data_IF_383058378517
#
_entry.id   IF_383058378517
#
_cell.length_a   1.000
_cell.length_b   1.000
_cell.length_c   1.000
_cell.angle_alpha   90.00
_cell.angle_beta   90.00
_cell.angle_gamma   90.00
#
_symmetry.space_group_name_H-M   'P 1'
#
loop_
_entity.id
_entity.type
_entity.pdbx_description
1 polymer ?
#
# COMPACT_ATOMS: atom_id res chain seq x y z
N UNK A 1 5.43 6.30 25.54
CA UNK A 1 3.53 5.89 25.37
C UNK A 1 3.42 5.66 23.99
N UNK A 2 2.16 4.06 23.81
CA UNK A 2 2.44 4.28 22.71
C UNK A 2 1.05 4.80 22.20
N UNK A 3 1.34 5.12 20.83
CA UNK A 3 0.45 6.09 19.57
C UNK A 3 -0.94 5.36 19.97
N UNK A 4 -1.16 4.31 19.61
CA UNK A 4 -2.55 4.00 19.87
C UNK A 4 -2.71 2.42 20.41
N UNK A 5 -3.39 2.42 21.12
CA UNK A 5 -3.75 1.53 22.70
C UNK A 5 -4.73 1.13 21.92
N UNK A 6 -5.61 -0.32 22.37
CA UNK A 6 -6.95 -1.35 22.41
C UNK A 6 -8.04 -0.33 23.17
N UNK A 7 -9.11 -0.04 22.74
CA UNK A 7 -10.03 0.37 23.19
C UNK A 7 -11.26 -0.54 23.85
N UNK A 8 -10.75 -1.99 23.29
CA UNK A 8 -11.64 -3.17 24.25
C UNK A 8 -10.90 -4.06 24.86
N UNK A 9 -11.46 -4.32 25.59
CA UNK A 9 -11.28 -5.56 26.53
C UNK A 9 -10.29 -4.70 27.96
N UNK A 10 -9.66 -5.52 28.64
CA UNK A 10 -8.59 -4.99 30.00
C UNK A 10 -7.82 -3.71 28.90
N UNK A 11 -7.75 -2.34 29.29
CA UNK A 11 -6.98 -1.78 29.27
C UNK A 11 -5.95 -1.87 30.19
N UNK A 12 -4.76 -2.07 29.54
CA UNK A 12 -3.45 -2.68 30.11
C UNK A 12 -2.19 -1.20 30.07
N UNK A 13 -2.73 -0.50 29.37
CA UNK A 13 -1.46 0.74 28.86
C UNK A 13 -0.71 0.07 27.79
N UNK A 14 -0.80 -1.43 27.29
CA UNK A 14 -0.15 -1.32 26.04
C UNK A 14 -0.50 -1.20 24.85
N UNK A 15 0.72 -0.95 24.15
CA UNK A 15 0.06 -0.86 22.40
C UNK A 15 -0.70 -1.73 21.65
N UNK A 16 -1.57 -1.00 21.28
CA UNK A 16 -2.51 -2.03 19.67
C UNK A 16 -1.02 -3.34 19.51
N UNK A 17 -1.38 -4.49 18.84
CA UNK A 17 -0.62 -5.42 18.40
C UNK A 17 -1.11 -5.05 16.94
N UNK A 18 -0.07 -5.88 15.99
CA UNK A 18 -0.57 -6.23 14.93
C UNK A 18 -1.33 -6.40 14.23
N UNK A 19 -1.64 -7.71 14.47
CA UNK A 19 -3.38 -8.17 14.55
C UNK A 19 -4.42 -7.47 15.13
N UNK A 20 -3.87 -6.75 15.91
CA UNK A 20 -5.29 -5.33 16.05
C UNK A 20 -5.14 -4.26 15.03
N UNK A 21 -4.37 -3.61 14.35
CA UNK A 21 -4.25 -2.98 13.12
C UNK A 21 -4.96 -3.71 11.88
N UNK A 22 -4.58 -5.02 11.49
CA UNK A 22 -5.42 -6.09 10.83
C UNK A 22 -6.38 -6.07 10.52
N UNK A 23 -7.15 -6.07 11.46
CA UNK A 23 -9.06 -6.31 12.19
C UNK A 23 -9.30 -5.25 12.17
N UNK A 24 -8.51 -3.85 12.36
CA UNK A 24 -9.36 -2.28 12.21
C UNK A 24 -9.20 -2.16 10.71
N UNK A 25 -7.96 -2.56 10.16
CA UNK A 25 -7.99 -1.96 8.20
C UNK A 25 -9.19 -2.84 7.37
N UNK A 26 -9.48 -4.19 8.03
CA UNK A 26 -10.63 -5.51 7.24
C UNK A 26 -12.00 -4.75 7.94
N UNK A 27 -12.39 -4.49 9.35
CA UNK A 27 -13.05 -3.40 9.46
C UNK A 27 -13.63 -2.32 8.68
N UNK A 28 -12.52 -1.29 8.33
CA UNK A 28 -12.97 -0.26 7.49
C UNK A 28 -12.88 -0.27 6.27
N UNK A 29 -12.15 -1.67 5.40
CA UNK A 29 -12.36 -2.23 3.79
C UNK A 29 -13.82 -2.79 3.89
N UNK A 30 -14.53 -3.42 4.48
CA UNK A 30 -15.62 -3.75 4.75
C UNK A 30 -16.72 -2.68 4.77
N UNK A 31 -16.36 -1.62 5.75
CA UNK A 31 -17.79 -0.46 5.88
C UNK A 31 -17.57 0.28 4.30
N UNK A 32 -16.51 0.53 3.79
CA UNK A 32 -15.91 0.62 2.78
C UNK A 32 -16.52 0.57 1.18
N UNK A 33 -17.19 -1.33 1.40
CA UNK A 33 -17.29 -1.82 0.20
C UNK A 33 -15.80 -2.44 -0.36
N UNK A 34 -15.23 -2.54 -0.17
CA UNK A 34 -13.69 -2.73 -0.82
C UNK A 34 -14.23 -4.11 -0.51
N UNK A 35 -14.07 -5.21 -1.71
CA UNK A 35 -13.94 -6.58 -1.50
C UNK A 35 -13.08 -7.30 -2.73
N UNK A 36 -11.82 -7.08 -1.87
CA UNK A 36 -10.24 -6.84 -2.20
C UNK A 36 -9.76 -8.47 -1.67
N UNK A 37 -9.81 -9.77 -1.99
CA UNK A 37 -9.14 -10.82 -1.72
C UNK A 37 -7.47 -10.83 -1.27
N UNK A 38 -6.92 -10.66 0.69
CA UNK A 38 -5.94 -10.77 0.87
C UNK A 38 -5.86 -8.94 1.36
N UNK A 39 -6.67 -7.92 0.92
CA UNK A 39 -6.45 -6.32 1.71
C UNK A 39 -5.89 -6.54 2.85
N UNK A 40 -5.18 -6.14 3.21
CA UNK A 40 -5.26 -5.50 4.48
C UNK A 40 -3.50 -4.18 4.58
N UNK A 41 -2.97 -4.71 5.60
CA UNK A 41 -2.23 -3.48 6.01
C UNK A 41 -0.88 -3.56 4.80
N UNK A 42 -0.23 -4.54 4.45
CA UNK A 42 0.56 -4.60 3.14
C UNK A 42 -0.14 -3.77 1.84
N UNK A 43 -1.23 -4.61 1.44
CA UNK A 43 -2.09 -3.96 0.27
C UNK A 43 -2.25 -2.78 0.06
N UNK A 44 -2.83 -1.62 1.40
CA UNK A 44 -2.25 -0.37 1.33
C UNK A 44 -1.45 0.16 1.37
N UNK A 45 -0.14 -0.30 1.84
CA UNK A 45 0.99 0.13 1.23
C UNK A 45 1.83 -0.17 -0.24
N UNK A 46 1.25 -1.35 -0.67
CA UNK A 46 1.33 -1.57 -1.97
C UNK A 46 0.75 -0.23 -2.99
N UNK A 47 -0.11 0.15 -1.93
CA UNK A 47 -1.54 0.72 -3.18
C UNK A 47 -0.81 2.23 -3.29
N UNK A 48 0.00 2.64 -2.08
CA UNK A 48 0.04 4.20 -1.63
C UNK A 48 1.93 3.93 -2.75
N UNK A 49 2.34 2.91 -2.35
CA UNK A 49 3.86 3.38 -3.65
C UNK A 49 3.07 2.79 -5.03
N UNK A 50 2.33 2.63 -5.32
CA UNK A 50 1.90 1.94 -6.77
C UNK A 50 1.66 3.41 -7.26
N UNK A 51 0.59 4.31 -6.48
CA UNK A 51 0.31 5.17 -6.97
C UNK A 51 0.91 6.87 -6.78
N UNK A 52 1.97 6.85 -5.64
CA UNK A 52 2.75 7.57 -6.22
C UNK A 52 3.59 7.33 -7.22
N UNK A 53 4.45 6.47 -7.97
CA UNK A 53 4.73 5.99 -9.07
C UNK A 53 4.45 6.66 -10.32
N UNK A 54 2.83 5.60 -10.12
CA UNK A 54 1.99 6.41 -11.11
C UNK A 54 2.04 7.52 -11.42
N UNK A 55 1.82 8.47 -10.65
CA UNK A 55 1.30 9.94 -10.76
C UNK A 55 3.43 10.30 -10.63
N UNK A 56 4.42 10.05 -11.42
CA UNK A 56 5.37 10.47 -11.53
C UNK A 56 6.59 10.97 -10.87
N UNK A 57 5.71 10.23 -9.15
CA UNK A 57 6.84 10.11 -8.01
C UNK A 57 8.25 9.41 -8.58
N UNK A 58 9.49 9.97 -7.66
CA UNK A 58 11.14 9.68 -8.27
C UNK A 58 10.82 8.13 -7.19
N UNK A 59 11.51 7.40 -7.72
CA UNK A 59 11.63 6.14 -7.37
C UNK A 59 12.52 6.04 -6.20
N UNK A 60 13.10 6.91 -5.87
CA UNK A 60 14.50 6.95 -5.07
C UNK A 60 13.45 7.66 -3.51
N UNK A 61 12.78 8.21 -3.71
CA UNK A 61 11.84 9.53 -2.82
C UNK A 61 10.89 8.35 -2.48
N UNK A 62 10.09 7.45 -3.13
CA UNK A 62 9.21 6.75 -2.62
C UNK A 62 10.24 5.21 -2.13
N UNK A 63 11.43 4.71 -2.64
CA UNK A 63 12.00 4.03 -2.18
C UNK A 63 12.61 4.61 -0.54
N UNK A 64 12.83 5.57 -0.21
CA UNK A 64 13.04 6.25 0.89
C UNK A 64 12.07 6.36 1.87
N UNK A 65 10.36 6.64 1.70
CA UNK A 65 9.58 6.85 2.11
C UNK A 65 9.07 5.55 2.85
N UNK A 66 8.88 4.43 1.78
CA UNK A 66 8.95 2.97 2.28
C UNK A 66 9.78 2.16 3.21
N UNK A 67 11.10 3.11 3.30
CA UNK A 67 12.67 2.50 3.96
C UNK A 67 13.21 0.96 3.59
N UNK A 68 12.80 0.84 2.42
CA UNK A 68 13.74 -0.35 1.81
C UNK A 68 14.90 0.14 1.35
N UNK A 69 15.75 -1.16 2.07
CA UNK A 69 17.13 -1.15 1.72
C UNK A 69 17.80 -1.45 0.32
N UNK A 70 16.83 -1.70 -0.70
CA UNK A 70 17.39 -2.58 -2.12
C UNK A 70 15.80 -1.56 -2.68
N UNK A 71 16.47 -0.92 -4.00
CA UNK A 71 15.62 0.08 -4.80
C UNK A 71 14.62 -1.44 -6.00
N UNK A 72 15.23 -2.40 -5.90
CA UNK A 72 14.20 -3.57 -6.69
C UNK A 72 13.49 -4.00 -5.66
N UNK A 73 13.48 -3.96 -3.81
CA UNK A 73 12.07 -3.70 -3.92
C UNK A 73 11.22 -2.87 -4.01
N UNK A 74 11.27 -1.73 -4.77
CA UNK A 74 10.46 -0.53 -4.66
C UNK A 74 9.83 -0.86 -6.63
N UNK A 75 10.76 -1.43 -7.02
CA UNK A 75 10.72 -1.34 -8.50
C UNK A 75 9.37 -2.15 -8.63
N UNK A 76 9.18 -3.48 -8.01
CA UNK A 76 8.16 -4.07 -7.52
C UNK A 76 6.89 -3.54 -8.08
N UNK A 77 6.71 -2.46 -7.74
CA UNK A 77 5.47 -0.80 -7.04
C UNK A 77 5.35 -0.65 -8.78
N UNK A 78 6.32 -0.24 -9.34
CA UNK A 78 6.22 0.84 -10.74
C UNK A 78 5.82 -0.05 -11.63
N UNK A 79 4.71 0.40 -12.39
CA UNK A 79 4.10 -0.39 -13.39
C UNK A 79 4.37 0.21 -15.21
N UNK A 80 4.83 1.94 -14.89
CA UNK A 80 5.21 2.64 -15.91
C UNK A 80 5.52 1.53 -17.08
N UNK A 81 6.79 1.08 -16.89
CA UNK A 81 7.41 0.25 -17.55
C UNK A 81 6.55 -0.61 -18.59
N UNK A 82 4.87 -1.20 -18.26
CA UNK A 82 4.08 -2.30 -18.78
C UNK A 82 2.65 -1.63 -19.21
N UNK A 83 3.21 -0.20 -19.24
CA UNK A 83 1.90 0.67 -20.05
C UNK A 83 1.15 0.05 -21.49
N UNK A 84 0.01 -0.18 -21.63
CA UNK A 84 -0.41 -1.09 -22.95
C UNK A 84 -0.20 0.47 -23.90
N UNK A 85 -0.59 1.26 -23.61
CA UNK A 85 -0.34 3.65 -24.23
C UNK A 85 1.39 3.26 -24.47
N UNK A 86 2.19 2.83 -24.15
CA UNK A 86 3.74 3.37 -24.22
C UNK A 86 3.98 2.58 -25.53
N UNK A 87 2.88 1.04 -25.52
CA UNK A 87 4.07 -0.05 -26.59
C UNK A 87 3.42 1.35 -28.31
N UNK A 88 4.59 0.56 -28.61
CA UNK A 88 4.76 0.92 -30.33
C UNK A 88 3.33 0.94 -31.07
N UNK A 89 2.72 -0.64 -30.84
CA UNK A 89 1.25 -1.07 -31.33
C UNK A 89 0.49 -0.43 -31.02
N UNK A 90 -0.15 0.32 -29.92
CA UNK A 90 -0.92 0.79 -29.14
C UNK A 90 -1.72 2.11 -29.95
N UNK A 91 -0.41 2.42 -30.53
CA UNK A 91 -0.80 3.80 -31.52
C UNK A 91 -1.62 4.02 -33.45
N UNK A 92 -1.62 2.53 -33.40
CA UNK A 92 -1.94 2.19 -34.35
C UNK A 92 -3.42 1.87 -34.75
N UNK A 93 -4.31 2.93 -34.97
CA UNK A 93 -5.65 2.61 -35.33
C UNK A 93 -6.09 1.91 -36.57
N UNK A 94 -6.31 0.77 -36.95
CA UNK A 94 -6.77 0.36 -38.23
C UNK A 94 -7.96 0.99 -38.50
#
# INVERSE_FOLDING_TARGET
>A
MPLFIPLRGKLTGAGITANGIYTVVEAYAKKAGIEVAGLGVHGLRATAATNALEHEADIAKVQAWLGHANISTTKIYDRRENRPEDSPTYKVKY
#
